data_IF_123565480029
#
_entry.id   IF_123565480029
#
_cell.length_a   1.000
_cell.length_b   1.000
_cell.length_c   1.000
_cell.angle_alpha   90.00
_cell.angle_beta   90.00
_cell.angle_gamma   90.00
#
_symmetry.space_group_name_H-M   'P 1'
#
loop_
_entity.id
_entity.type
_entity.pdbx_description
1 polymer ?
#
# COMPACT_ATOMS: atom_id res chain seq x y z
N UNK A 1 70.76 10.40 -41.76
CA UNK A 1 70.67 12.26 -42.06
C UNK A 1 69.66 12.60 -40.72
N UNK A 2 69.52 13.66 -40.32
CA UNK A 2 68.64 13.94 -38.81
C UNK A 2 67.90 14.46 -39.64
N UNK A 3 66.69 13.84 -39.51
CA UNK A 3 64.95 13.78 -39.81
C UNK A 3 64.86 13.27 -41.18
N UNK A 4 65.25 12.72 -41.39
CA UNK A 4 65.15 11.19 -42.21
C UNK A 4 63.61 10.61 -42.36
N UNK A 5 62.76 10.33 -43.26
CA UNK A 5 61.64 9.78 -43.07
C UNK A 5 61.25 8.74 -42.26
N UNK A 6 62.17 7.86 -42.52
CA UNK A 6 62.24 6.18 -41.47
C UNK A 6 62.68 6.96 -39.89
N UNK A 7 62.95 7.77 -39.78
CA UNK A 7 63.53 8.30 -38.20
C UNK A 7 62.42 8.64 -37.96
N UNK A 8 61.65 9.65 -38.30
CA UNK A 8 60.72 10.75 -37.93
C UNK A 8 58.76 10.04 -38.30
N UNK A 9 58.84 9.15 -39.31
CA UNK A 9 57.95 8.78 -39.60
C UNK A 9 57.57 7.32 -39.84
N UNK A 10 58.62 6.04 -38.75
CA UNK A 10 58.80 5.15 -38.97
C UNK A 10 56.66 3.89 -39.52
N UNK A 11 55.83 4.48 -39.29
CA UNK A 11 54.77 3.97 -39.19
C UNK A 11 54.57 4.24 -40.79
N UNK A 12 54.90 5.20 -41.84
CA UNK A 12 55.08 5.49 -42.81
C UNK A 12 55.88 4.06 -44.10
N UNK A 13 56.85 3.59 -43.32
CA UNK A 13 57.82 2.88 -44.25
C UNK A 13 57.53 1.69 -44.86
N UNK A 14 55.93 0.84 -44.15
CA UNK A 14 55.38 -0.03 -44.72
C UNK A 14 54.48 0.37 -46.10
N UNK A 15 54.45 1.66 -46.17
CA UNK A 15 53.16 2.12 -47.63
C UNK A 15 54.56 2.59 -48.48
N UNK A 16 55.43 2.33 -48.10
CA UNK A 16 57.07 3.00 -49.27
C UNK A 16 57.02 1.74 -50.68
N UNK A 17 56.85 2.31 -51.86
CA UNK A 17 56.76 1.03 -53.06
C UNK A 17 58.04 0.67 -52.65
N UNK A 18 58.33 -0.23 -53.54
CA UNK A 18 60.03 -0.85 -54.08
C UNK A 18 59.97 -0.28 -55.44
N UNK A 19 59.19 0.72 -56.28
CA UNK A 19 59.21 1.58 -57.37
C UNK A 19 60.04 2.23 -57.02
N UNK A 20 60.47 3.06 -55.60
CA UNK A 20 61.34 4.10 -55.57
C UNK A 20 62.52 3.87 -55.81
N UNK A 21 63.34 2.38 -55.83
CA UNK A 21 64.48 2.59 -55.96
C UNK A 21 65.32 2.93 -56.99
N UNK A 22 66.51 3.10 -56.62
CA UNK A 22 67.10 3.11 -55.97
C UNK A 22 66.97 3.81 -54.27
N UNK A 23 66.70 4.91 -54.35
CA UNK A 23 65.90 5.55 -53.15
C UNK A 23 64.90 4.94 -52.18
N UNK A 24 66.06 5.16 -50.71
CA UNK A 24 64.95 4.33 -49.34
C UNK A 24 64.89 5.59 -48.66
N UNK A 25 63.51 5.63 -47.66
CA UNK A 25 63.00 6.43 -46.97
C UNK A 25 64.62 6.79 -45.82
N UNK A 26 65.43 6.05 -45.58
CA UNK A 26 66.47 6.78 -44.21
C UNK A 26 67.23 7.88 -45.69
N UNK A 27 67.41 7.84 -46.82
CA UNK A 27 68.02 8.62 -47.65
C UNK A 27 66.79 10.14 -48.10
N UNK A 28 65.99 10.24 -47.66
CA UNK A 28 64.70 11.22 -47.94
C UNK A 28 64.77 11.96 -46.70
N UNK A 29 63.95 13.07 -46.25
CA UNK A 29 63.66 13.97 -45.32
C UNK A 29 61.73 14.00 -45.70
N UNK A 30 61.42 13.97 -44.30
CA UNK A 30 60.13 13.87 -44.30
C UNK A 30 59.04 15.27 -45.05
N UNK A 31 59.65 16.21 -44.99
CA UNK A 31 59.56 17.25 -45.15
C UNK A 31 59.88 17.80 -46.72
N UNK A 32 60.45 16.56 -47.60
CA UNK A 32 60.65 16.76 -49.08
C UNK A 32 59.49 16.67 -49.74
N UNK A 33 59.51 18.37 -51.00
CA UNK A 33 58.37 18.01 -51.60
C UNK A 33 58.20 16.97 -53.11
N UNK A 34 59.36 15.92 -52.85
CA UNK A 34 59.89 15.04 -53.94
C UNK A 34 58.20 14.08 -53.87
N UNK A 35 58.34 13.88 -55.58
CA UNK A 35 57.04 12.78 -55.59
C UNK A 35 57.40 10.98 -55.55
N UNK A 36 56.96 10.61 -54.62
CA UNK A 36 57.73 9.03 -54.76
C UNK A 36 56.20 8.25 -54.39
N UNK A 37 56.46 6.50 -55.24
CA UNK A 37 54.97 5.70 -55.05
C UNK A 37 55.41 5.34 -53.57
N UNK A 38 54.27 5.36 -53.22
CA UNK A 38 53.51 4.63 -52.09
C UNK A 38 52.31 3.23 -52.22
N UNK A 39 52.26 2.83 -51.43
CA UNK A 39 51.95 1.19 -51.35
C UNK A 39 50.35 1.12 -50.17
N UNK A 40 49.64 1.15 -50.46
CA UNK A 40 48.36 1.64 -49.30
C UNK A 40 47.46 0.13 -48.89
N UNK A 41 47.19 0.12 -47.92
CA UNK A 41 46.64 -1.03 -46.98
C UNK A 41 45.60 -1.56 -47.98
N UNK A 42 45.01 -1.38 -49.32
CA UNK A 42 44.75 -1.91 -50.42
C UNK A 42 45.22 -2.45 -51.26
N UNK A 43 46.55 -2.66 -51.22
CA UNK A 43 47.55 -2.99 -52.38
C UNK A 43 47.50 -1.96 -53.46
N UNK A 44 47.13 -0.69 -53.49
CA UNK A 44 46.93 0.15 -54.47
C UNK A 44 48.26 0.93 -54.40
N UNK A 45 49.24 1.24 -55.05
CA UNK A 45 50.12 2.11 -55.61
C UNK A 45 49.65 3.41 -55.99
N UNK A 46 50.10 4.72 -55.60
CA UNK A 46 49.56 6.00 -55.70
C UNK A 46 51.26 6.70 -55.48
N UNK A 47 51.01 8.10 -56.34
CA UNK A 47 52.50 8.91 -56.48
C UNK A 47 51.63 10.28 -55.87
N UNK A 48 52.32 10.50 -54.51
CA UNK A 48 52.64 11.87 -53.96
C UNK A 48 53.52 12.03 -53.36
N UNK A 49 53.83 13.50 -53.13
CA UNK A 49 55.19 13.88 -52.41
C UNK A 49 54.84 13.55 -50.88
N UNK A 50 56.13 13.45 -50.02
CA UNK A 50 56.96 12.65 -48.73
C UNK A 50 56.31 13.57 -47.94
N UNK A 51 56.13 15.28 -48.20
CA UNK A 51 55.75 16.13 -47.42
C UNK A 51 54.49 16.00 -47.27
N UNK A 52 53.39 15.26 -48.20
CA UNK A 52 52.36 15.97 -48.14
C UNK A 52 51.54 13.96 -47.40
N UNK A 53 52.48 12.96 -48.25
CA UNK A 53 51.84 11.96 -47.14
C UNK A 53 52.51 12.06 -45.03
N UNK A 54 53.60 12.75 -45.25
CA UNK A 54 53.67 13.30 -43.43
C UNK A 54 52.54 14.10 -43.03
N UNK A 55 52.08 14.48 -43.78
CA UNK A 55 50.90 15.65 -43.55
C UNK A 55 49.68 14.72 -43.19
N UNK A 56 49.25 13.47 -43.43
CA UNK A 56 48.32 12.64 -43.42
C UNK A 56 47.65 12.40 -44.74
N UNK A 57 48.07 12.74 -45.73
CA UNK A 57 47.33 12.64 -46.79
C UNK A 57 47.90 11.17 -47.13
N UNK A 58 46.47 10.29 -47.92
CA UNK A 58 46.24 9.24 -47.58
C UNK A 58 45.68 8.41 -49.37
N UNK A 59 46.02 7.37 -49.30
CA UNK A 59 45.98 6.69 -50.89
C UNK A 59 44.62 6.73 -51.11
N UNK A 60 44.19 7.39 -52.29
CA UNK A 60 42.77 8.35 -52.66
C UNK A 60 42.04 6.72 -52.66
N UNK A 61 42.13 5.88 -52.98
CA UNK A 61 40.92 4.81 -52.47
C UNK A 61 40.86 4.38 -51.70
N UNK A 62 41.74 4.09 -50.54
CA UNK A 62 41.58 4.23 -49.49
C UNK A 62 40.56 5.09 -48.41
N UNK A 63 41.02 6.31 -48.73
CA UNK A 63 40.65 7.57 -48.14
C UNK A 63 39.10 7.73 -48.83
N UNK A 64 38.26 6.68 -50.00
CA UNK A 64 37.35 6.90 -50.58
C UNK A 64 37.15 8.47 -51.94
N UNK A 65 38.42 8.51 -51.81
CA UNK A 65 38.57 10.19 -53.12
C UNK A 65 38.48 9.45 -54.31
N UNK A 66 38.72 8.01 -54.47
CA UNK A 66 38.81 7.57 -56.19
C UNK A 66 38.07 5.80 -55.79
N UNK A 67 37.09 5.75 -56.21
CA UNK A 67 35.80 4.31 -56.10
C UNK A 67 36.25 3.53 -56.72
N UNK A 68 36.94 2.33 -56.44
CA UNK A 68 37.00 1.16 -57.25
C UNK A 68 36.07 0.09 -57.17
N UNK A 69 35.27 -0.21 -57.86
CA UNK A 69 34.31 -1.95 -57.58
C UNK A 69 35.20 -2.97 -57.20
N UNK A 70 34.57 -3.15 -56.19
CA UNK A 70 34.78 -4.63 -55.61
C UNK A 70 36.36 -4.37 -54.64
N UNK A 71 36.42 -3.36 -54.11
CA UNK A 71 37.27 -2.98 -53.06
C UNK A 71 36.72 -1.67 -52.28
N UNK A 72 36.44 -0.61 -52.83
CA UNK A 72 35.88 0.60 -51.70
C UNK A 72 34.82 1.43 -51.99
N UNK A 73 33.98 0.45 -52.78
CA UNK A 73 32.60 0.70 -53.44
C UNK A 73 31.81 0.47 -52.43
N UNK A 74 30.41 0.90 -51.89
CA UNK A 74 29.39 0.70 -51.31
C UNK A 74 28.87 -0.81 -51.48
N UNK A 75 28.78 -1.22 -52.48
CA UNK A 75 27.73 -2.84 -52.95
C UNK A 75 29.25 -3.81 -51.87
N UNK A 76 30.53 -3.21 -52.33
CA UNK A 76 30.90 -4.16 -51.39
C UNK A 76 31.59 -4.27 -50.20
N UNK A 77 31.33 -2.67 -49.55
CA UNK A 77 31.68 -2.60 -48.28
C UNK A 77 30.52 -2.73 -47.46
N UNK A 78 29.00 -2.60 -47.59
CA UNK A 78 28.34 -2.61 -47.35
C UNK A 78 26.50 -3.15 -48.30
N UNK A 79 27.06 -4.65 -48.38
CA UNK A 79 26.14 -5.15 -49.14
C UNK A 79 24.54 -5.30 -48.92
N UNK A 80 24.00 -4.99 -47.14
CA UNK A 80 22.78 -5.01 -46.79
C UNK A 80 22.07 -3.59 -47.18
N UNK A 81 23.04 -2.46 -47.31
CA UNK A 81 22.30 -1.22 -47.40
C UNK A 81 22.50 -0.69 -49.02
N UNK A 82 23.60 -1.62 -49.68
CA UNK A 82 23.19 -2.17 -51.24
C UNK A 82 21.60 -2.69 -52.16
N UNK A 83 21.06 -3.70 -50.96
CA UNK A 83 19.68 -3.80 -51.10
C UNK A 83 18.81 -2.69 -51.48
N UNK A 84 19.13 -1.78 -50.61
CA UNK A 84 17.93 -0.90 -50.26
C UNK A 84 18.37 0.13 -51.31
N UNK A 85 19.11 -0.37 -52.41
CA UNK A 85 19.66 1.06 -53.82
C UNK A 85 17.74 1.21 -54.40
N UNK A 86 17.17 2.26 -54.71
CA UNK A 86 16.15 2.24 -55.49
C UNK A 86 16.73 1.96 -57.12
N UNK A 87 16.02 1.69 -57.91
CA UNK A 87 16.14 1.12 -59.04
C UNK A 87 15.88 2.55 -60.02
N UNK A 88 15.36 3.83 -59.35
CA UNK A 88 15.24 5.31 -60.02
C UNK A 88 16.55 5.84 -59.72
N UNK A 89 17.72 5.55 -59.18
CA UNK A 89 18.82 6.28 -59.84
C UNK A 89 19.66 5.78 -60.58
N UNK A 90 20.19 6.90 -60.99
CA UNK A 90 20.88 6.74 -61.97
C UNK A 90 22.77 5.95 -61.48
N UNK A 91 22.96 6.66 -60.83
CA UNK A 91 24.34 6.11 -60.32
C UNK A 91 24.12 4.52 -59.77
N UNK A 92 25.13 3.99 -59.59
CA UNK A 92 24.57 2.41 -59.28
C UNK A 92 25.67 2.37 -57.76
N UNK A 93 25.54 1.49 -56.69
CA UNK A 93 26.12 1.43 -55.66
C UNK A 93 27.88 0.72 -55.75
N UNK A 94 28.06 0.77 -56.55
CA UNK A 94 29.46 0.33 -57.57
C UNK A 94 30.14 1.60 -57.55
N UNK A 95 29.33 2.58 -57.59
CA UNK A 95 30.52 4.03 -58.19
C UNK A 95 30.42 5.20 -57.19
N UNK A 96 30.36 4.97 -55.81
CA UNK A 96 29.93 5.57 -54.96
C UNK A 96 30.92 4.75 -53.75
N UNK A 97 31.35 5.88 -52.72
CA UNK A 97 32.01 5.25 -51.76
C UNK A 97 31.11 5.68 -50.69
N UNK A 98 31.40 4.65 -49.35
CA UNK A 98 30.77 4.47 -48.44
C UNK A 98 30.27 6.25 -47.73
N UNK A 99 30.94 7.13 -47.50
CA UNK A 99 31.53 8.28 -47.07
C UNK A 99 30.88 9.74 -48.36
N UNK A 100 30.54 9.05 -48.97
CA UNK A 100 29.69 9.88 -50.20
C UNK A 100 28.61 11.12 -49.55
N UNK A 101 28.79 12.33 -50.42
CA UNK A 101 27.73 13.06 -49.84
C UNK A 101 26.84 13.37 -50.91
N UNK A 102 26.66 12.70 -51.84
CA UNK A 102 25.78 12.76 -52.98
C UNK A 102 24.63 12.16 -52.18
N UNK A 103 23.46 12.20 -52.58
CA UNK A 103 22.31 11.95 -52.03
C UNK A 103 21.74 10.91 -53.38
N UNK A 104 20.80 10.29 -53.20
CA UNK A 104 20.58 8.92 -53.58
C UNK A 104 19.25 9.10 -53.03
N UNK A 105 18.15 7.91 -53.83
CA UNK A 105 17.05 7.95 -53.87
C UNK A 105 17.39 6.01 -52.75
N UNK A 106 16.60 5.87 -51.61
CA UNK A 106 17.42 4.42 -50.78
C UNK A 106 15.49 3.91 -51.26
N UNK A 107 15.42 3.02 -51.23
CA UNK A 107 14.20 1.88 -50.76
C UNK A 107 14.40 0.68 -49.55
N UNK A 108 13.26 1.11 -48.84
CA UNK A 108 13.28 0.00 -47.18
C UNK A 108 12.49 -1.25 -47.77
N UNK A 109 12.87 -2.09 -46.79
CA UNK A 109 11.48 -3.39 -47.16
C UNK A 109 10.35 -3.42 -47.44
N UNK A 110 9.73 -2.08 -46.62
CA UNK A 110 8.25 -1.88 -47.32
C UNK A 110 7.78 -0.84 -48.31
N UNK A 111 9.23 -1.04 -48.96
CA UNK A 111 8.68 -0.18 -50.48
C UNK A 111 9.26 1.36 -50.68
N UNK A 112 8.96 1.67 -49.17
CA UNK A 112 9.19 3.20 -49.16
C UNK A 112 10.70 3.74 -49.62
N UNK A 113 9.89 4.94 -50.46
CA UNK A 113 11.26 5.61 -51.36
C UNK A 113 11.60 6.97 -50.94
N UNK A 114 12.71 7.27 -50.16
CA UNK A 114 13.47 8.27 -49.80
C UNK A 114 14.58 8.62 -50.14
N UNK A 115 15.05 9.86 -50.22
CA UNK A 115 16.35 11.01 -50.80
C UNK A 115 16.93 10.84 -49.64
N UNK A 116 18.12 10.30 -49.26
CA UNK A 116 19.24 10.64 -48.40
C UNK A 116 20.76 10.63 -49.08
N UNK A 117 21.29 11.49 -48.33
CA UNK A 117 23.07 11.25 -48.56
C UNK A 117 23.78 9.69 -48.19
N UNK A 118 24.07 8.95 -48.92
CA UNK A 118 25.01 7.95 -48.89
C UNK A 118 25.95 7.89 -47.37
N UNK A 119 26.71 8.97 -47.43
CA UNK A 119 26.86 9.25 -45.65
C UNK A 119 26.15 9.27 -44.61
N UNK A 120 24.67 9.94 -44.80
CA UNK A 120 23.46 9.85 -43.77
C UNK A 120 23.45 8.11 -43.13
N UNK A 121 23.24 6.99 -44.33
CA UNK A 121 22.90 6.16 -44.24
C UNK A 121 24.23 5.16 -43.81
N UNK A 122 25.62 5.72 -44.22
CA UNK A 122 26.09 4.38 -44.05
C UNK A 122 26.57 4.42 -42.78
N UNK A 123 27.11 5.91 -42.68
CA UNK A 123 28.16 6.47 -41.17
C UNK A 123 27.15 6.65 -40.43
N UNK A 124 26.05 7.34 -40.45
CA UNK A 124 25.11 8.46 -39.47
C UNK A 124 24.35 7.22 -38.65
N UNK A 125 24.14 6.04 -39.58
CA UNK A 125 23.21 4.97 -39.79
C UNK A 125 21.71 5.74 -39.53
N UNK A 126 21.08 6.46 -40.28
CA UNK A 126 20.05 6.52 -40.33
C UNK A 126 19.13 5.98 -41.62
N UNK A 127 17.57 5.60 -41.00
CA UNK A 127 17.13 4.82 -41.49
C UNK A 127 15.69 5.54 -42.83
N UNK A 128 14.68 5.07 -42.83
CA UNK A 128 13.46 5.22 -43.45
C UNK A 128 12.76 6.13 -42.75
N UNK A 129 12.24 7.63 -43.35
CA UNK A 129 12.26 8.47 -42.33
C UNK A 129 10.87 8.22 -42.04
N UNK A 130 10.33 7.58 -42.68
CA UNK A 130 8.34 7.21 -42.49
C UNK A 130 8.25 5.95 -41.88
N UNK A 131 9.22 4.65 -41.78
CA UNK A 131 9.34 3.62 -40.64
C UNK A 131 9.64 4.34 -39.33
N UNK A 132 10.49 5.35 -39.41
CA UNK A 132 10.86 6.03 -38.31
C UNK A 132 9.91 7.24 -37.77
N UNK A 133 9.24 7.37 -37.85
CA UNK A 133 7.90 8.46 -37.72
C UNK A 133 8.40 9.93 -38.16
N UNK A 134 9.41 10.03 -38.61
CA UNK A 134 9.95 11.22 -38.45
C UNK A 134 9.66 12.15 -39.77
N UNK A 135 8.85 11.24 -40.71
CA UNK A 135 8.53 12.15 -41.38
C UNK A 135 6.91 11.15 -42.01
N UNK A 136 5.97 11.57 -42.16
CA UNK A 136 4.55 11.92 -42.50
C UNK A 136 4.53 11.32 -43.75
N UNK A 137 3.56 9.61 -43.88
CA UNK A 137 3.29 9.24 -44.79
C UNK A 137 1.64 8.73 -45.16
N UNK A 138 1.12 9.10 -45.75
CA UNK A 138 -0.81 9.11 -45.75
C UNK A 138 -0.99 7.48 -46.02
N UNK A 139 -1.84 7.05 -45.77
CA UNK A 139 -1.77 5.29 -45.75
C UNK A 139 -0.75 4.59 -44.75
N UNK A 140 -0.05 4.70 -44.69
CA UNK A 140 0.90 4.20 -43.93
C UNK A 140 1.49 4.31 -42.24
N UNK A 141 2.38 5.42 -42.26
CA UNK A 141 2.54 5.76 -40.45
C UNK A 141 1.70 7.10 -40.10
N UNK A 142 0.71 7.96 -40.81
CA UNK A 142 -0.27 9.05 -40.31
C UNK A 142 -0.94 8.20 -39.43
N UNK A 143 -1.87 9.35 -38.25
CA UNK A 143 -3.02 8.57 -37.15
C UNK A 143 -4.19 8.65 -37.90
N UNK A 144 -4.57 8.38 -38.95
CA UNK A 144 -5.92 7.68 -39.59
C UNK A 144 -5.60 6.51 -39.67
N UNK A 145 -4.65 6.47 -40.33
CA UNK A 145 -4.36 4.67 -40.61
C UNK A 145 -3.92 4.28 -39.75
N UNK A 146 -2.81 4.32 -39.10
CA UNK A 146 -2.51 3.60 -37.57
C UNK A 146 -3.55 3.54 -36.32
N UNK A 147 -4.12 4.40 -36.12
CA UNK A 147 -4.91 4.89 -35.14
C UNK A 147 -6.58 5.20 -35.66
N UNK A 148 -7.62 4.29 -35.99
CA UNK A 148 -8.93 4.96 -36.90
C UNK A 148 -9.81 5.77 -35.56
N UNK A 149 -9.83 4.80 -34.81
CA UNK A 149 -10.49 5.09 -33.54
C UNK A 149 -10.42 6.34 -32.32
N UNK A 150 -8.92 6.78 -32.96
CA UNK A 150 -8.17 8.57 -31.96
C UNK A 150 -8.39 9.38 -32.98
N UNK A 151 -8.67 8.77 -34.74
CA UNK A 151 -8.64 9.78 -35.46
C UNK A 151 -10.22 10.40 -35.65
N UNK A 152 -11.14 9.19 -35.28
CA UNK A 152 -11.66 9.69 -35.06
C UNK A 152 -12.72 10.65 -34.15
N UNK A 153 -11.80 10.74 -33.33
CA UNK A 153 -11.81 11.92 -31.89
C UNK A 153 -11.08 12.99 -32.69
N UNK A 154 -10.66 13.39 -33.92
CA UNK A 154 -10.26 14.65 -34.30
C UNK A 154 -11.18 15.84 -34.55
N UNK A 155 -10.72 17.22 -33.80
CA UNK A 155 -11.84 17.83 -33.80
C UNK A 155 -11.59 18.53 -35.56
N UNK A 156 -13.11 19.31 -35.80
CA UNK A 156 -12.91 20.21 -37.06
C UNK A 156 -11.95 21.27 -37.14
N UNK A 157 -11.89 21.83 -35.46
CA UNK A 157 -11.05 22.96 -34.96
C UNK A 157 -9.83 22.86 -35.35
N UNK A 158 -8.95 21.64 -35.71
CA UNK A 158 -7.62 21.71 -36.57
C UNK A 158 -7.52 22.14 -37.38
N UNK A 159 -8.66 22.19 -38.46
CA UNK A 159 -8.91 22.77 -40.09
C UNK A 159 -7.91 23.60 -40.09
N UNK A 160 -6.49 23.52 -40.93
CA UNK A 160 -6.31 22.48 -42.48
C UNK A 160 -5.83 21.20 -42.15
N UNK A 161 -5.53 21.18 -40.50
CA UNK A 161 -4.51 20.40 -40.30
C UNK A 161 -5.59 18.97 -40.06
N UNK A 162 -5.02 17.75 -40.69
CA UNK A 162 -5.98 16.46 -41.09
C UNK A 162 -5.34 15.41 -39.88
N UNK A 163 -5.63 14.51 -39.20
CA UNK A 163 -5.00 13.22 -39.01
C UNK A 163 -4.39 12.45 -39.89
N UNK A 164 -4.27 12.76 -41.37
CA UNK A 164 -3.63 11.81 -42.13
C UNK A 164 -2.01 12.84 -42.55
N UNK A 165 -1.94 13.76 -41.59
CA UNK A 165 -0.70 14.86 -42.01
C UNK A 165 -0.29 15.20 -40.58
N UNK A 166 -0.36 13.95 -40.08
CA UNK A 166 0.11 13.90 -38.26
C UNK A 166 0.99 12.26 -38.36
N UNK A 167 1.96 12.01 -37.38
CA UNK A 167 1.64 11.11 -36.59
C UNK A 167 1.08 10.80 -35.10
N UNK A 168 0.88 9.38 -34.80
CA UNK A 168 0.60 9.29 -33.42
C UNK A 168 1.47 9.83 -32.74
N UNK A 169 3.07 10.23 -33.26
CA UNK A 169 4.08 10.36 -31.96
C UNK A 169 4.29 11.58 -32.27
N UNK A 170 3.68 12.64 -32.52
CA UNK A 170 3.82 14.03 -32.88
C UNK A 170 3.34 14.94 -31.51
N UNK A 171 4.70 15.97 -31.19
CA UNK A 171 4.31 16.53 -30.11
C UNK A 171 4.17 17.90 -30.43
N UNK A 172 3.09 17.97 -31.27
CA UNK A 172 2.64 19.03 -31.33
C UNK A 172 0.76 19.54 -30.84
N UNK A 173 0.15 19.71 -30.61
CA UNK A 173 -1.38 19.83 -29.89
C UNK A 173 -2.20 19.99 -30.86
N UNK A 174 -3.22 19.03 -30.63
CA UNK A 174 -4.56 19.19 -31.69
C UNK A 174 -5.77 19.28 -30.65
N UNK A 175 -6.89 19.32 -31.04
CA UNK A 175 -8.34 19.79 -30.31
C UNK A 175 -9.01 18.18 -30.70
N UNK A 176 -9.63 17.58 -29.60
CA UNK A 176 -10.35 16.42 -29.67
C UNK A 176 -11.32 16.69 -29.35
N UNK A 177 -12.56 15.37 -29.97
CA UNK A 177 -13.82 15.71 -29.21
C UNK A 177 -13.99 14.57 -28.62
N UNK A 178 -14.87 14.72 -27.94
CA UNK A 178 -15.00 12.98 -27.03
C UNK A 178 -16.65 12.64 -27.60
N UNK A 179 -16.96 11.51 -28.19
CA UNK A 179 -17.81 10.74 -29.02
C UNK A 179 -18.70 10.53 -27.32
N UNK A 180 -18.11 10.62 -26.27
CA UNK A 180 -19.28 9.89 -25.30
C UNK A 180 -20.26 11.17 -24.41
N UNK A 181 -19.24 12.47 -24.84
CA UNK A 181 -20.17 13.58 -24.06
C UNK A 181 -19.83 15.08 -24.66
N UNK A 182 -19.70 15.09 -26.10
CA UNK A 182 -19.60 15.97 -27.20
C UNK A 182 -18.37 16.95 -26.89
N UNK A 183 -17.89 17.04 -25.92
CA UNK A 183 -16.56 18.31 -25.28
C UNK A 183 -15.87 17.89 -26.09
N UNK A 184 -14.92 19.07 -26.44
CA UNK A 184 -13.62 19.59 -26.93
C UNK A 184 -12.77 19.54 -26.10
N UNK A 185 -11.42 19.29 -26.09
CA UNK A 185 -10.20 19.37 -25.02
C UNK A 185 -8.58 19.60 -26.13
N UNK A 186 -7.94 20.40 -25.58
CA UNK A 186 -6.88 20.90 -26.42
C UNK A 186 -5.66 19.76 -25.66
N UNK A 187 -5.05 19.00 -26.05
CA UNK A 187 -3.47 18.49 -25.42
C UNK A 187 -2.49 17.93 -27.11
N UNK A 188 -1.68 17.48 -26.86
CA UNK A 188 -0.81 16.90 -27.67
C UNK A 188 -1.04 15.39 -28.26
N UNK A 189 -0.61 15.13 -29.25
CA UNK A 189 -0.95 13.95 -30.33
C UNK A 189 -0.49 12.70 -29.70
N UNK A 190 0.52 12.91 -29.46
CA UNK A 190 1.57 11.96 -28.62
C UNK A 190 0.80 11.80 -27.16
N UNK A 191 0.44 12.63 -26.42
CA UNK A 191 -0.46 12.10 -25.27
C UNK A 191 -2.04 11.74 -25.37
N UNK A 192 -2.66 12.17 -26.56
CA UNK A 192 -4.25 11.49 -26.85
C UNK A 192 -3.44 10.12 -27.21
N UNK A 193 -2.60 9.62 -28.21
CA UNK A 193 -2.38 8.06 -28.68
C UNK A 193 -2.00 7.61 -28.20
N UNK A 194 -1.16 8.12 -27.16
CA UNK A 194 -0.66 7.11 -25.92
C UNK A 194 -1.81 6.32 -24.47
N UNK A 195 -2.97 6.99 -24.91
CA UNK A 195 -4.13 5.95 -24.12
C UNK A 195 -4.53 7.72 -23.05
N UNK A 196 -4.17 8.92 -23.38
CA UNK A 196 -4.98 9.71 -22.26
C UNK A 196 -6.40 9.92 -22.69
N UNK A 197 -7.40 9.64 -22.09
CA UNK A 197 -9.40 9.84 -21.74
C UNK A 197 -9.30 11.58 -21.97
N UNK A 198 -10.91 12.10 -22.23
CA UNK A 198 -11.55 12.74 -22.38
C UNK A 198 -10.91 13.36 -20.79
N UNK A 199 -11.11 14.63 -20.64
CA UNK A 199 -10.48 15.20 -19.32
C UNK A 199 -11.51 15.58 -18.65
N UNK A 200 -12.92 16.00 -19.12
CA UNK A 200 -14.10 15.62 -18.61
C UNK A 200 -14.81 14.50 -18.05
N UNK A 201 -14.84 13.20 -18.76
CA UNK A 201 -15.43 11.99 -18.47
C UNK A 201 -14.56 11.71 -17.43
N UNK A 202 -13.40 11.88 -17.39
CA UNK A 202 -12.62 11.07 -16.79
C UNK A 202 -12.23 12.49 -15.40
N UNK A 203 -13.03 13.03 -15.54
CA UNK A 203 -13.24 13.77 -14.08
C UNK A 203 -12.20 14.74 -13.71
N UNK A 204 -10.51 14.79 -14.42
CA UNK A 204 -9.81 15.56 -14.10
C UNK A 204 -9.57 17.15 -14.50
N UNK A 205 -10.66 17.42 -15.44
CA UNK A 205 -11.36 18.83 -16.15
C UNK A 205 -12.62 18.71 -15.26
N UNK A 206 -13.23 19.50 -14.53
CA UNK A 206 -14.67 20.04 -13.90
C UNK A 206 -15.75 20.57 -15.27
N UNK A 207 -17.04 20.08 -15.16
CA UNK A 207 -18.19 21.09 -16.33
C UNK A 207 -19.58 20.90 -15.09
N UNK A 208 -19.51 22.07 -15.28
CA UNK A 208 -20.61 22.30 -14.56
C UNK A 208 -22.12 21.48 -15.22
N UNK A 209 -22.94 20.49 -14.29
CA UNK A 209 -24.01 20.23 -15.44
C UNK A 209 -23.59 18.64 -15.92
N UNK A 210 -22.25 18.35 -15.63
CA UNK A 210 -21.98 17.11 -16.26
C UNK A 210 -21.46 16.03 -15.20
N UNK A 211 -20.31 16.62 -14.88
CA UNK A 211 -19.42 15.85 -13.77
C UNK A 211 -19.32 16.44 -12.26
N UNK A 212 -19.90 18.05 -11.96
CA UNK A 212 -19.98 18.02 -10.73
C UNK A 212 -20.42 17.23 -9.79
N UNK A 213 -20.04 17.73 -8.78
CA UNK A 213 -20.78 16.61 -7.55
C UNK A 213 -22.50 16.92 -7.00
N UNK A 214 -22.70 17.98 -7.80
CA UNK A 214 -24.22 18.03 -7.37
C UNK A 214 -25.27 17.31 -8.47
N UNK A 215 -24.48 17.33 -9.38
CA UNK A 215 -25.42 16.38 -10.88
C UNK A 215 -24.83 15.21 -10.35
N UNK A 216 -23.85 14.49 -10.25
CA UNK A 216 -23.07 12.93 -10.49
C UNK A 216 -23.21 12.74 -8.86
N UNK A 217 -23.80 12.67 -7.79
CA UNK A 217 -23.90 12.83 -6.32
C UNK A 217 -24.69 13.32 -5.92
N UNK A 218 -26.32 13.78 -6.32
CA UNK A 218 -26.85 14.62 -5.10
C UNK A 218 -27.12 13.76 -3.66
N UNK A 219 -27.16 12.77 -3.41
CA UNK A 219 -26.91 12.72 -1.68
C UNK A 219 -25.92 12.90 -1.04
N UNK A 220 -24.62 12.96 -1.64
CA UNK A 220 -23.91 13.43 -1.09
C UNK A 220 -23.78 15.42 -0.90
N UNK A 221 -24.35 15.71 -2.14
CA UNK A 221 -24.39 17.33 -2.37
C UNK A 221 -25.64 17.79 -1.13
N UNK A 222 -26.04 16.71 -0.89
CA UNK A 222 -27.45 17.26 -0.01
C UNK A 222 -27.10 16.77 1.62
N UNK A 223 -25.85 16.33 2.20
CA UNK A 223 -24.84 16.42 2.99
C UNK A 223 -23.82 17.50 2.75
N UNK A 224 -23.78 18.15 2.14
CA UNK A 224 -22.82 19.65 2.54
C UNK A 224 -23.01 20.70 2.97
N UNK A 225 -22.17 21.22 3.96
CA UNK A 225 -22.58 21.64 5.03
C UNK A 225 -22.56 22.91 4.79
N UNK A 226 -22.92 24.21 4.98
CA UNK A 226 -23.09 25.69 4.67
C UNK A 226 -21.48 26.23 5.11
N UNK A 227 -20.85 25.00 5.83
CA UNK A 227 -19.69 26.29 6.58
C UNK A 227 -18.92 25.80 5.37
N UNK A 228 -19.07 25.33 4.56
CA UNK A 228 -17.97 25.54 2.98
C UNK A 228 -18.16 26.79 2.36
N UNK A 229 -19.40 27.49 2.35
CA UNK A 229 -19.73 28.91 1.96
C UNK A 229 -18.04 29.56 1.44
N UNK A 230 -17.44 30.48 0.35
CA UNK A 230 -18.28 30.19 -0.90
C UNK A 230 -18.15 28.80 -1.60
N UNK A 231 -17.71 28.19 -1.07
CA UNK A 231 -17.26 26.87 -2.06
C UNK A 231 -18.77 25.69 -2.14
N UNK A 232 -19.61 25.68 -3.49
CA UNK A 232 -20.74 25.04 -3.95
C UNK A 232 -20.77 23.52 -4.40
N UNK A 233 -21.15 22.50 -4.09
CA UNK A 233 -21.24 21.22 -4.85
C UNK A 233 -21.02 20.91 -6.07
N UNK A 234 -21.37 22.45 -6.95
CA UNK A 234 -21.76 22.45 -8.09
C UNK A 234 -20.28 22.61 -8.70
N UNK A 235 -19.04 23.32 -8.09
CA UNK A 235 -18.17 23.42 -8.22
C UNK A 235 -17.12 22.49 -8.20
N UNK A 236 -17.29 21.44 -7.53
CA UNK A 236 -16.18 20.74 -7.83
C UNK A 236 -16.85 19.18 -8.22
N UNK A 237 -15.80 18.18 -8.35
CA UNK A 237 -16.22 17.11 -9.05
C UNK A 237 -15.95 15.82 -8.17
N UNK A 238 -16.54 14.28 -8.24
CA UNK A 238 -15.75 13.36 -7.29
C UNK A 238 -14.55 12.93 -7.05
N UNK A 239 -13.94 13.56 -7.91
CA UNK A 239 -12.35 13.01 -7.70
C UNK A 239 -11.53 14.05 -7.07
N UNK A 240 -12.35 15.26 -6.70
CA UNK A 240 -11.80 16.71 -6.40
C UNK A 240 -10.77 16.06 -4.76
N UNK A 241 -9.95 16.81 -4.35
CA UNK A 241 -8.80 16.58 -2.76
C UNK A 241 -9.63 17.58 -1.81
N UNK A 242 -10.40 18.25 -2.33
CA UNK A 242 -10.54 19.04 -1.00
C UNK A 242 -11.08 18.48 0.32
N UNK A 243 -11.40 19.25 1.29
CA UNK A 243 -11.49 18.61 2.40
C UNK A 243 -12.46 19.65 3.48
N UNK A 244 -13.64 19.12 3.08
CA UNK A 244 -14.92 19.99 3.24
C UNK A 244 -15.64 19.75 4.03
N UNK A 245 -16.68 20.57 4.79
CA UNK A 245 -16.94 19.84 5.60
C UNK A 245 -19.05 19.56 5.47
N UNK A 246 -19.11 18.06 6.09
CA UNK A 246 -20.22 17.41 5.49
C UNK A 246 -20.96 17.28 6.77
N UNK A 247 -22.33 17.06 6.41
CA UNK A 247 -23.44 17.59 7.97
C UNK A 247 -24.27 15.82 7.32
N UNK A 248 -24.28 15.52 8.68
CA UNK A 248 -24.54 14.08 8.71
C UNK A 248 -26.16 14.45 8.83
N UNK A 249 -27.32 13.27 7.43
CA UNK A 249 -28.55 13.21 7.71
C UNK A 249 -29.28 12.84 9.00
N UNK A 250 -28.14 11.96 9.56
CA UNK A 250 -28.68 10.97 10.46
C UNK A 250 -28.51 11.79 11.72
N UNK A 251 -27.62 11.59 12.15
CA UNK A 251 -27.38 12.38 13.53
C UNK A 251 -26.96 13.74 13.56
N UNK A 252 -26.88 14.71 12.89
CA UNK A 252 -26.88 16.03 12.44
C UNK A 252 -25.26 16.49 12.68
N UNK A 253 -24.26 15.33 12.73
CA UNK A 253 -23.08 15.65 13.32
C UNK A 253 -22.35 16.27 11.82
N UNK A 254 -21.70 17.49 12.05
CA UNK A 254 -21.01 18.24 10.71
C UNK A 254 -19.14 17.64 11.06
N UNK A 255 -18.46 16.88 10.11
CA UNK A 255 -17.02 16.54 10.16
C UNK A 255 -16.74 16.87 9.17
N UNK A 256 -15.03 17.27 9.07
CA UNK A 256 -14.03 16.80 7.65
C UNK A 256 -13.96 16.02 7.06
N UNK A 257 -14.10 16.16 5.54
CA UNK A 257 -13.65 14.53 5.16
C UNK A 257 -13.38 15.11 3.51
N UNK A 258 -12.23 14.13 2.84
CA UNK A 258 -11.96 14.72 2.04
C UNK A 258 -13.19 14.26 0.60
N UNK A 259 -13.47 14.78 -0.39
CA UNK A 259 -14.43 14.61 -1.51
C UNK A 259 -14.30 12.87 -1.81
N UNK A 260 -13.38 13.08 -2.71
CA UNK A 260 -12.62 11.87 -2.99
C UNK A 260 -13.07 10.84 -1.87
N UNK A 261 -12.54 10.76 -1.13
CA UNK A 261 -12.84 9.46 0.12
C UNK A 261 -14.49 9.65 0.55
N UNK A 262 -14.96 10.59 0.86
CA UNK A 262 -16.32 10.93 1.02
C UNK A 262 -17.17 9.76 -0.06
N UNK A 263 -16.81 10.51 -1.55
CA UNK A 263 -17.71 9.32 -2.58
C UNK A 263 -17.42 7.92 -2.51
N UNK A 264 -15.93 7.55 -1.95
CA UNK A 264 -15.55 6.22 -2.00
C UNK A 264 -16.31 5.59 -0.26
N UNK A 265 -16.73 6.13 0.58
CA UNK A 265 -17.45 5.79 1.04
C UNK A 265 -16.84 6.13 2.66
N UNK A 266 -16.32 6.99 2.98
CA UNK A 266 -15.91 7.31 4.02
C UNK A 266 -17.54 8.03 4.61
N UNK A 267 -17.74 7.64 6.32
CA UNK A 267 -18.58 7.94 6.35
C UNK A 267 -19.06 8.54 7.60
N UNK A 268 -20.08 8.98 8.52
CA UNK A 268 -20.07 10.27 10.15
C UNK A 268 -19.25 9.47 10.57
N UNK A 269 -18.39 9.90 11.34
CA UNK A 269 -17.59 9.87 12.52
C UNK A 269 -18.13 9.24 13.92
N UNK A 270 -19.21 9.81 13.57
CA UNK A 270 -20.81 9.69 15.12
C UNK A 270 -21.02 8.66 14.90
N UNK A 271 -22.03 8.36 13.29
CA UNK A 271 -23.02 7.13 12.75
C UNK A 271 -21.76 5.95 13.03
N UNK A 272 -20.67 5.57 12.97
CA UNK A 272 -19.52 4.49 12.71
C UNK A 272 -19.00 4.62 14.64
N UNK A 273 -19.38 4.92 15.30
CA UNK A 273 -18.77 5.41 16.83
C UNK A 273 -17.64 5.30 16.97
N UNK A 274 -16.32 6.33 15.82
CA UNK A 274 -15.33 6.64 16.08
C UNK A 274 -15.16 8.19 16.53
N UNK A 275 -16.23 9.03 16.57
CA UNK A 275 -16.19 9.81 17.62
C UNK A 275 -17.44 9.97 18.52
N UNK A 276 -17.68 11.07 19.02
CA UNK A 276 -18.78 10.98 20.45
C UNK A 276 -19.63 12.67 20.06
N UNK A 277 -21.13 12.27 20.14
CA UNK A 277 -21.78 13.51 19.92
C UNK A 277 -22.60 13.22 20.56
N UNK A 278 -22.83 14.06 22.17
CA UNK A 278 -23.41 14.57 22.88
C UNK A 278 -24.98 14.86 22.55
N UNK A 279 -25.80 14.13 23.39
CA UNK A 279 -27.43 14.01 23.20
C UNK A 279 -28.01 13.05 22.07
N UNK A 280 -26.51 12.20 21.73
CA UNK A 280 -26.74 11.27 20.04
C UNK A 280 -26.11 9.92 20.77
N UNK A 281 -24.80 9.42 21.03
CA UNK A 281 -24.59 8.19 21.19
C UNK A 281 -23.48 8.49 22.54
N UNK A 282 -23.35 9.30 23.28
CA UNK A 282 -23.01 9.65 24.17
C UNK A 282 -23.39 8.43 25.57
N UNK A 283 -22.57 8.23 26.60
CA UNK A 283 -23.68 7.27 27.56
C UNK A 283 -24.30 7.88 28.52
N UNK A 284 -23.89 9.16 28.69
CA UNK A 284 -25.32 9.82 29.37
C UNK A 284 -26.56 9.84 28.92
N UNK A 285 -26.22 9.53 27.35
CA UNK A 285 -27.59 9.61 26.71
C UNK A 285 -27.97 8.31 26.49
N UNK A 286 -27.03 7.21 26.07
CA UNK A 286 -27.68 5.89 25.71
C UNK A 286 -27.88 4.74 27.19
N UNK A 287 -27.08 5.07 27.93
CA UNK A 287 -26.90 4.32 29.08
C UNK A 287 -26.85 5.07 30.67
N UNK A 288 -28.25 5.41 30.35
CA UNK A 288 -28.58 6.79 31.50
C UNK A 288 -28.74 5.87 33.16
N UNK A 289 -28.88 4.50 33.68
CA UNK A 289 -29.52 3.92 34.49
C UNK A 289 -28.13 3.63 35.34
N UNK A 290 -27.09 3.55 34.14
CA UNK A 290 -24.98 3.73 34.32
C UNK A 290 -24.90 4.72 35.66
N UNK A 291 -24.96 5.71 34.93
CA UNK A 291 -24.88 7.68 35.68
C UNK A 291 -24.67 7.38 37.22
N UNK A 292 -25.85 6.40 37.68
CA UNK A 292 -25.91 6.49 39.20
C UNK A 292 -24.82 5.57 39.49
N UNK A 293 -23.99 4.96 38.84
CA UNK A 293 -22.49 4.08 39.40
C UNK A 293 -20.99 4.86 38.90
N UNK A 294 -21.51 6.01 38.00
CA UNK A 294 -20.50 6.67 37.42
C UNK A 294 -19.70 7.66 38.84
N UNK A 295 -18.18 7.44 39.07
CA UNK A 295 -17.44 8.12 39.98
C UNK A 295 -16.75 9.24 39.51
N UNK A 296 -17.55 10.27 39.83
CA UNK A 296 -17.60 11.81 39.50
C UNK A 296 -16.69 12.37 39.79
N UNK A 297 -16.20 12.00 41.29
CA UNK A 297 -15.10 12.32 42.18
C UNK A 297 -13.70 11.86 41.80
N UNK A 298 -13.48 10.85 41.10
CA UNK A 298 -11.74 10.14 40.44
C UNK A 298 -12.13 10.21 39.18
N UNK A 299 -13.33 10.30 38.47
CA UNK A 299 -13.22 10.23 37.03
C UNK A 299 -13.29 12.10 36.03
N UNK A 300 -11.86 12.12 35.80
CA UNK A 300 -11.57 13.27 34.59
C UNK A 300 -12.87 13.74 33.28
N UNK A 301 -13.15 12.32 33.01
CA UNK A 301 -14.14 12.27 31.64
C UNK A 301 -15.15 12.22 32.16
N UNK A 302 -16.27 12.61 31.37
CA UNK A 302 -17.60 13.31 31.27
C UNK A 302 -18.56 12.26 30.57
N UNK A 303 -19.11 11.51 31.23
CA UNK A 303 -20.18 10.69 30.14
C UNK A 303 -20.94 11.27 29.02
N UNK A 304 -21.09 12.45 28.50
CA UNK A 304 -21.21 13.03 27.85
C UNK A 304 -20.05 12.72 26.53
N UNK A 305 -18.78 12.67 26.61
CA UNK A 305 -17.45 12.82 26.12
C UNK A 305 -17.35 11.32 25.85
N UNK A 306 -17.38 10.23 26.24
CA UNK A 306 -17.31 8.41 25.86
C UNK A 306 -18.49 8.28 25.39
N UNK A 307 -18.70 7.43 24.30
CA UNK A 307 -19.76 6.20 24.31
C UNK A 307 -19.29 4.59 24.81
N UNK A 308 -21.10 3.96 25.00
CA UNK A 308 -21.05 2.89 25.50
C UNK A 308 -19.96 1.78 25.01
N UNK A 309 -19.52 2.07 24.09
CA UNK A 309 -18.40 0.81 23.69
C UNK A 309 -16.80 1.11 23.55
N UNK A 310 -17.03 2.55 24.39
CA UNK A 310 -15.27 3.22 25.13
C UNK A 310 -14.31 1.99 25.13
N UNK A 311 -13.10 1.68 25.42
CA UNK A 311 -12.31 1.09 25.46
C UNK A 311 -11.39 1.72 26.84
N UNK A 312 -11.59 3.06 27.17
CA UNK A 312 -10.79 3.40 28.37
C UNK A 312 -11.74 2.70 29.43
N UNK A 313 -10.68 2.97 30.38
CA UNK A 313 -10.95 2.81 31.91
C UNK A 313 -11.45 3.94 32.49
N UNK A 314 -12.57 3.44 33.37
CA UNK A 314 -13.28 4.85 34.07
C UNK A 314 -13.11 4.08 35.71
N UNK A 315 -13.40 4.57 37.04
CA UNK A 315 -13.92 4.50 38.07
C UNK A 315 -15.46 4.53 38.02
N UNK A 316 -15.91 3.94 38.23
CA UNK A 316 -16.85 2.83 38.87
C UNK A 316 -17.34 3.24 40.71
N UNK A 317 -18.59 3.55 41.07
CA UNK A 317 -19.25 3.30 42.47
C UNK A 317 -20.38 2.39 42.32
N UNK A 318 -20.52 1.77 43.33
CA UNK A 318 -21.30 0.74 43.35
C UNK A 318 -22.53 1.43 44.34
N UNK A 319 -23.78 0.25 44.44
CA UNK A 319 -24.47 0.62 45.62
C UNK A 319 -24.45 0.57 47.12
N UNK A 320 -23.13 -0.48 47.03
CA UNK A 320 -22.48 -0.23 48.77
C UNK A 320 -21.37 0.71 49.02
N UNK A 321 -20.91 1.27 47.64
CA UNK A 321 -20.06 2.55 48.16
C UNK A 321 -18.59 2.49 47.27
N UNK A 322 -18.01 1.15 46.92
CA UNK A 322 -16.96 0.65 46.76
C UNK A 322 -17.04 1.60 45.20
N UNK A 323 -15.68 2.28 45.15
CA UNK A 323 -15.04 2.54 43.78
C UNK A 323 -14.14 1.30 42.96
N UNK A 324 -14.87 1.04 41.88
CA UNK A 324 -13.73 0.04 41.53
C UNK A 324 -13.66 0.31 39.92
N UNK A 325 -12.04 0.34 39.31
CA UNK A 325 -11.80 0.40 37.55
C UNK A 325 -12.90 -0.44 36.80
N UNK A 326 -13.07 -0.23 35.58
CA UNK A 326 -13.17 -1.11 34.59
C UNK A 326 -13.54 -0.29 33.29
N UNK A 327 -13.24 -1.23 32.09
CA UNK A 327 -13.06 -0.39 30.92
C UNK A 327 -14.98 -0.48 30.73
N UNK A 328 -15.13 1.06 29.71
CA UNK A 328 -16.72 1.37 30.09
C UNK A 328 -17.68 0.56 29.06
N UNK A 329 -16.78 -0.19 27.56
CA UNK A 329 -17.52 -1.29 27.08
C UNK A 329 -17.62 -2.70 28.01
N UNK A 330 -16.72 -3.30 29.05
CA UNK A 330 -17.35 -4.44 29.74
C UNK A 330 -18.14 -3.92 30.83
N UNK A 331 -18.18 -2.46 31.26
CA UNK A 331 -19.43 -2.70 32.46
C UNK A 331 -20.78 -1.96 31.56
N UNK A 332 -20.52 -1.99 30.76
CA UNK A 332 -22.21 -1.21 29.48
C UNK A 332 -22.46 -2.56 28.58
N UNK A 333 -21.65 -3.13 28.31
CA UNK A 333 -21.84 -4.59 27.19
C UNK A 333 -21.78 -5.80 28.08
N UNK A 334 -20.85 -6.06 28.74
CA UNK A 334 -20.70 -7.49 29.27
C UNK A 334 -21.29 -7.23 30.72
N UNK A 335 -21.62 -6.18 31.19
CA UNK A 335 -22.24 -6.14 32.54
C UNK A 335 -21.12 -6.78 34.06
N UNK A 336 -19.83 -6.44 33.75
CA UNK A 336 -19.07 -6.91 34.89
C UNK A 336 -19.23 -5.84 36.46
N UNK A 337 -19.72 -6.40 36.89
CA UNK A 337 -19.72 -5.76 38.41
C UNK A 337 -18.92 -5.72 39.16
N UNK A 338 -19.19 -4.89 40.17
CA UNK A 338 -17.99 -4.70 41.42
C UNK A 338 -17.13 -5.86 41.84
N UNK A 339 -15.69 -5.51 41.06
CA UNK A 339 -14.66 -6.48 41.35
C UNK A 339 -14.44 -6.71 42.80
N UNK A 340 -14.58 -5.12 43.83
CA UNK A 340 -14.49 -5.45 45.55
C UNK A 340 -15.64 -6.72 45.64
N UNK A 341 -17.24 -6.31 45.34
CA UNK A 341 -18.50 -7.11 45.88
C UNK A 341 -18.04 -8.77 45.75
N UNK A 342 -17.22 -8.44 44.49
CA UNK A 342 -17.16 -9.84 44.00
C UNK A 342 -16.25 -10.95 44.36
N UNK A 343 -14.93 -10.20 45.03
CA UNK A 343 -13.96 -10.90 45.53
C UNK A 343 -14.47 -10.88 47.07
N UNK A 344 -15.23 -10.26 47.86
CA UNK A 344 -16.12 -10.52 48.84
C UNK A 344 -16.89 -11.29 49.02
N UNK A 345 -17.88 -11.65 48.06
CA UNK A 345 -18.14 -12.48 47.92
C UNK A 345 -17.58 -14.20 47.68
N UNK A 346 -16.47 -14.12 47.11
CA UNK A 346 -15.87 -15.59 46.86
C UNK A 346 -14.89 -16.07 47.78
N UNK A 347 -14.67 -15.08 48.84
CA UNK A 347 -14.07 -14.92 50.06
C UNK A 347 -14.84 -15.71 51.11
N UNK A 348 -15.74 -15.62 51.02
CA UNK A 348 -16.97 -16.35 52.10
C UNK A 348 -17.45 -17.59 51.34
N UNK A 349 -17.72 -17.71 50.07
CA UNK A 349 -18.70 -18.69 49.28
C UNK A 349 -18.15 -20.08 49.94
N UNK A 350 -17.37 -20.33 50.74
CA UNK A 350 -16.38 -21.97 50.24
C UNK A 350 -17.54 -21.97 51.55
N UNK A 351 -17.65 -21.20 53.07
CA UNK A 351 -18.15 -21.32 54.11
C UNK A 351 -19.94 -21.51 53.75
N UNK A 352 -20.12 -20.43 53.17
CA UNK A 352 -21.58 -20.86 52.76
C UNK A 352 -21.94 -21.61 52.47
N UNK A 353 -21.32 -22.26 51.05
CA UNK A 353 -22.08 -23.49 50.56
C UNK A 353 -21.59 -24.91 51.67
N UNK A 354 -20.67 -25.18 52.34
CA UNK A 354 -20.94 -26.11 53.30
C UNK A 354 -21.92 -25.79 54.38
N UNK A 355 -21.81 -24.40 55.03
CA UNK A 355 -23.30 -24.32 55.76
C UNK A 355 -24.49 -24.25 54.98
N UNK A 356 -25.16 -24.10 53.65
CA UNK A 356 -25.74 -24.18 52.83
C UNK A 356 -26.69 -25.54 52.78
N UNK A 357 -25.53 -26.29 52.66
CA UNK A 357 -25.58 -28.16 51.72
C UNK A 357 -25.54 -28.81 53.56
N UNK A 358 -25.09 -28.31 54.61
CA UNK A 358 -25.27 -28.92 55.66
C UNK A 358 -26.86 -28.49 56.46
N UNK A 359 -27.24 -27.51 56.16
CA UNK A 359 -28.44 -27.24 56.28
C UNK A 359 -29.67 -27.69 55.91
N UNK A 360 -29.12 -27.79 54.54
CA UNK A 360 -30.32 -29.03 54.42
C UNK A 360 -30.62 -30.34 54.67
N UNK A 361 -29.44 -30.95 55.61
CA UNK A 361 -30.04 -32.40 55.99
C UNK A 361 -29.57 -32.07 57.63
N UNK A 362 -30.43 -30.44 58.03
CA UNK A 362 -30.75 -30.63 59.29
C UNK A 362 -29.33 -30.71 60.45
N UNK A 363 -27.85 -30.39 59.85
CA UNK A 363 -26.67 -30.35 60.55
C UNK A 363 -26.62 -28.82 61.11
N UNK A 364 -25.80 -28.97 61.92
CA UNK A 364 -25.15 -27.40 62.96
C UNK A 364 -23.82 -27.82 62.41
N UNK A 365 -23.64 -26.31 61.81
CA UNK A 365 -22.30 -25.91 61.27
C UNK A 365 -21.57 -24.95 62.58
N UNK A 366 -20.38 -25.06 62.76
CA UNK A 366 -19.28 -24.19 63.18
C UNK A 366 -19.00 -23.78 62.52
N UNK A 367 -18.97 -22.24 62.71
CA UNK A 367 -17.81 -21.75 61.76
C UNK A 367 -16.91 -20.98 62.22
N UNK A 368 -15.37 -20.65 61.68
CA UNK A 368 -14.90 -20.67 62.72
C UNK A 368 -14.42 -20.54 63.85
N UNK A 369 -14.67 -21.86 64.65
CA UNK A 369 -15.38 -22.05 66.25
C UNK A 369 -13.63 -22.01 66.52
N UNK A 370 -12.79 -21.87 67.52
CA UNK A 370 -11.58 -22.11 68.10
C UNK A 370 -12.23 -22.99 69.93
N UNK A 371 -13.52 -23.01 69.83
CA UNK A 371 -13.76 -23.81 71.04
C UNK A 371 -13.30 -25.32 70.83
N UNK A 372 -13.20 -26.01 69.84
CA UNK A 372 -12.65 -27.20 70.32
C UNK A 372 -11.31 -28.03 70.64
N UNK A 373 -10.65 -26.92 69.66
CA UNK A 373 -9.42 -26.87 69.41
C UNK A 373 -8.05 -26.27 70.28
N UNK A 374 -8.39 -25.02 70.67
CA UNK A 374 -8.33 -23.95 70.83
C UNK A 374 -7.73 -22.93 69.99
N UNK A 375 -7.74 -23.79 68.40
CA UNK A 375 -7.40 -23.49 67.54
C UNK A 375 -8.56 -23.05 66.26
N UNK A 376 -9.15 -22.09 65.93
CA UNK A 376 -10.02 -22.04 64.70
C UNK A 376 -10.37 -22.87 63.48
N UNK A 377 -11.24 -23.84 63.37
CA UNK A 377 -11.56 -24.71 62.31
C UNK A 377 -12.44 -23.67 61.75
N UNK A 378 -12.32 -23.37 60.27
CA UNK A 378 -13.16 -22.85 59.47
C UNK A 378 -14.56 -23.28 58.96
N UNK A 379 -14.71 -24.79 59.43
CA UNK A 379 -15.73 -24.69 59.34
C UNK A 379 -15.56 -26.79 60.26
N UNK A 380 -17.07 -26.71 61.07
CA UNK A 380 -17.02 -28.05 62.04
C UNK A 380 -18.50 -28.15 61.94
N UNK A 381 -18.42 -29.78 61.55
CA UNK A 381 -20.16 -29.99 61.71
C UNK A 381 -19.77 -31.57 62.96
N UNK A 382 -20.12 -31.17 64.05
CA UNK A 382 -20.17 -31.87 65.22
C UNK A 382 -20.70 -33.34 65.35
N UNK A 383 -21.37 -33.57 64.73
CA UNK A 383 -22.60 -34.71 64.57
C UNK A 383 -21.61 -35.88 63.81
N UNK A 384 -20.91 -35.43 62.62
CA UNK A 384 -20.07 -36.42 61.11
C UNK A 384 -18.76 -36.22 61.87
N UNK A 385 -18.25 -35.08 63.28
CA UNK A 385 -16.88 -35.06 63.20
C UNK A 385 -15.84 -34.62 62.32
N UNK A 386 -16.62 -33.84 61.14
CA UNK A 386 -15.97 -33.54 59.98
C UNK A 386 -15.70 -31.69 60.33
N UNK A 387 -14.24 -31.59 59.46
CA UNK A 387 -14.02 -30.06 59.58
C UNK A 387 -13.30 -29.97 58.34
N UNK A 388 -13.63 -28.68 57.40
CA UNK A 388 -13.42 -28.22 56.42
C UNK A 388 -12.67 -27.27 56.09
N UNK A 389 -11.73 -27.02 55.68
CA UNK A 389 -10.69 -26.26 55.66
C UNK A 389 -10.62 -25.77 53.58
N UNK A 390 -10.72 -24.31 53.87
CA UNK A 390 -11.00 -24.08 52.40
C UNK A 390 -10.06 -22.62 52.29
N UNK A 391 -9.03 -22.23 53.20
CA UNK A 391 -7.65 -21.28 53.42
C UNK A 391 -6.96 -22.06 53.14
N UNK A 392 -5.56 -22.03 53.20
CA UNK A 392 -4.47 -22.25 52.73
C UNK A 392 -3.60 -21.56 53.78
N UNK A 393 -3.25 -22.51 54.97
CA UNK A 393 -3.01 -21.82 56.21
C UNK A 393 -1.09 -21.56 56.48
N UNK A 394 -0.62 -21.08 56.97
CA UNK A 394 0.98 -21.54 57.32
C UNK A 394 1.20 -23.07 57.64
N UNK A 395 2.24 -23.53 56.56
CA UNK A 395 2.73 -25.15 56.98
C UNK A 395 2.52 -25.51 58.18
N UNK A 396 3.29 -24.87 59.66
CA UNK A 396 3.05 -25.39 60.87
C UNK A 396 1.51 -25.45 61.20
N UNK A 397 0.47 -24.22 60.87
CA UNK A 397 -0.60 -24.05 61.41
C UNK A 397 -1.31 -25.71 60.58
N UNK A 398 -1.08 -26.12 59.55
CA UNK A 398 -1.68 -26.88 58.76
C UNK A 398 -1.43 -28.44 59.35
N UNK A 399 -0.42 -28.58 59.65
CA UNK A 399 0.56 -30.07 60.45
C UNK A 399 -0.28 -30.02 61.81
N UNK A 400 -0.69 -28.50 62.56
CA UNK A 400 -1.05 -28.86 63.98
C UNK A 400 -2.60 -29.20 63.83
N UNK A 401 -3.08 -28.35 63.24
CA UNK A 401 -5.05 -29.02 62.85
C UNK A 401 -5.03 -30.23 62.75
N UNK A 402 -4.29 -30.96 61.55
CA UNK A 402 -4.25 -32.31 61.34
C UNK A 402 -3.88 -33.28 62.68
N UNK A 403 -2.64 -32.70 63.44
CA UNK A 403 -2.90 -33.74 64.83
C UNK A 403 -3.56 -33.85 65.49
N UNK A 404 -4.30 -32.41 65.88
CA UNK A 404 -5.94 -32.46 67.03
C UNK A 404 -6.52 -32.85 66.47
N UNK A 405 -7.04 -32.74 65.30
CA UNK A 405 -8.35 -33.44 64.60
C UNK A 405 -7.90 -34.65 64.61
N UNK A 406 -6.79 -35.24 64.10
CA UNK A 406 -6.41 -37.09 64.59
C UNK A 406 -6.87 -37.22 66.00
N UNK A 407 -5.94 -36.94 66.77
CA UNK A 407 -6.34 -36.86 68.30
C UNK A 407 -7.75 -37.05 68.82
N UNK A 408 -8.61 -36.35 67.96
CA UNK A 408 -9.98 -36.31 68.67
C UNK A 408 -11.10 -36.96 67.85
N UNK A 409 -10.85 -37.89 66.30
CA UNK A 409 -11.18 -38.30 65.81
C UNK A 409 -12.31 -37.84 64.69
N UNK A 410 -11.61 -36.85 64.15
CA UNK A 410 -12.22 -35.88 63.58
C UNK A 410 -11.49 -35.82 62.18
N UNK A 411 -12.40 -35.84 61.10
CA UNK A 411 -12.18 -36.08 59.62
C UNK A 411 -11.73 -34.72 58.90
N UNK A 412 -10.27 -34.61 58.40
CA UNK A 412 -9.96 -32.78 58.44
C UNK A 412 -9.60 -32.94 56.49
N UNK A 413 -10.46 -32.55 56.24
CA UNK A 413 -10.52 -32.15 54.84
C UNK A 413 -10.25 -30.54 54.19
N UNK A 414 -8.85 -30.40 53.18
CA UNK A 414 -8.34 -29.54 53.15
C UNK A 414 -9.33 -29.30 51.52
N UNK A 415 -9.73 -28.19 51.14
CA UNK A 415 -10.71 -27.72 49.92
C UNK A 415 -10.71 -26.40 49.59
N UNK A 416 -9.40 -25.90 49.05
CA UNK A 416 -9.06 -24.55 48.76
C UNK A 416 -9.74 -24.40 47.08
N UNK A 417 -10.73 -23.02 47.22
CA UNK A 417 -11.13 -22.55 46.16
C UNK A 417 -10.62 -21.59 45.58
N UNK A 418 -10.03 -22.38 44.57
CA UNK A 418 -9.41 -22.23 43.38
C UNK A 418 -9.49 -20.49 42.64
N UNK A 419 -8.94 -19.88 42.23
CA UNK A 419 -9.17 -18.61 41.41
C UNK A 419 -9.94 -19.04 40.23
N UNK A 420 -9.21 -19.90 39.62
CA UNK A 420 -10.01 -20.37 38.22
C UNK A 420 -11.25 -21.13 37.73
N UNK A 421 -11.72 -21.83 39.49
CA UNK A 421 -12.83 -22.73 39.64
C UNK A 421 -14.02 -21.50 39.56
N UNK A 422 -15.18 -21.90 39.20
CA UNK A 422 -16.58 -21.52 39.14
C UNK A 422 -17.18 -21.87 40.64
N UNK A 423 -17.97 -21.35 41.30
CA UNK A 423 -18.75 -21.51 42.17
C UNK A 423 -19.93 -22.57 42.19
N UNK A 424 -20.40 -23.16 41.09
CA UNK A 424 -20.40 -24.94 40.46
C UNK A 424 -19.43 -25.94 40.88
N UNK A 425 -18.19 -25.51 40.48
CA UNK A 425 -17.18 -26.72 40.67
C UNK A 425 -17.07 -26.87 41.99
N UNK A 426 -17.33 -25.95 42.64
CA UNK A 426 -16.50 -25.57 43.79
C UNK A 426 -17.94 -26.70 45.24
N UNK A 427 -19.03 -26.57 44.33
CA UNK A 427 -20.03 -26.46 45.35
C UNK A 427 -20.21 -28.43 45.32
N UNK A 428 -19.69 -28.42 44.19
CA UNK A 428 -19.80 -29.84 43.74
C UNK A 428 -18.88 -31.14 44.58
N UNK A 429 -17.69 -30.39 44.64
CA UNK A 429 -16.66 -30.61 45.67
C UNK A 429 -17.24 -30.60 46.85
N UNK A 430 -17.77 -29.87 47.22
CA UNK A 430 -18.55 -29.44 48.98
C UNK A 430 -19.18 -31.09 48.81
N UNK A 431 -20.50 -30.87 47.73
CA UNK A 431 -21.05 -32.05 47.83
C UNK A 431 -20.39 -33.55 47.42
N UNK A 432 -19.31 -33.72 46.99
CA UNK A 432 -18.47 -34.92 47.52
C UNK A 432 -17.70 -35.27 48.66
N UNK A 433 -17.66 -34.36 49.49
CA UNK A 433 -16.96 -34.15 50.61
C UNK A 433 -17.77 -34.50 51.84
N UNK A 434 -19.32 -33.94 51.48
CA UNK A 434 -20.47 -34.95 52.05
C UNK A 434 -21.10 -35.92 51.68
N UNK A 435 -20.58 -36.30 50.87
CA UNK A 435 -20.82 -38.02 49.95
C UNK A 435 -19.75 -39.46 50.69
N UNK A 436 -18.73 -38.16 51.08
CA UNK A 436 -17.34 -39.39 51.86
C UNK A 436 -17.46 -39.36 53.20
N UNK A 437 -18.78 -39.03 53.92
CA UNK A 437 -19.09 -39.25 55.55
C UNK A 437 -20.61 -39.69 55.19
N UNK A 438 -21.08 -40.29 54.03
CA UNK A 438 -22.54 -40.99 53.76
C UNK A 438 -23.73 -40.18 53.58
N UNK A 439 -23.11 -39.04 53.41
CA UNK A 439 -24.86 -38.00 53.57
C UNK A 439 -24.41 -37.39 52.07
N UNK A 440 -25.57 -37.64 51.13
CA UNK A 440 -26.06 -37.94 50.04
C UNK A 440 -26.90 -36.62 49.49
N UNK A 441 -26.52 -35.54 48.45
CA UNK A 441 -27.33 -34.50 48.70
C UNK A 441 -27.80 -34.68 46.77
N UNK A 442 -28.41 -34.35 46.62
CA UNK A 442 -28.86 -34.46 45.14
C UNK A 442 -29.71 -33.20 44.53
N UNK A 443 -29.60 -31.79 45.45
CA UNK A 443 -30.44 -30.78 44.72
C UNK A 443 -29.15 -30.33 43.86
N UNK A 444 -29.83 -29.37 42.85
CA UNK A 444 -29.18 -28.76 41.53
C UNK A 444 -28.22 -27.84 41.60
N UNK A 445 -26.79 -28.08 41.52
CA UNK A 445 -25.24 -27.30 42.07
C UNK A 445 -25.90 -25.99 41.59
N UNK A 446 -26.15 -25.71 40.39
CA UNK A 446 -26.77 -24.08 39.70
C UNK A 446 -27.98 -23.81 40.56
N UNK A 447 -28.68 -24.07 41.07
CA UNK A 447 -30.07 -23.70 41.64
C UNK A 447 -29.50 -23.09 43.07
N UNK A 448 -28.41 -24.49 43.65
CA UNK A 448 -28.13 -23.85 45.00
C UNK A 448 -27.36 -22.81 45.06
N UNK A 449 -25.92 -22.85 44.26
CA UNK A 449 -25.09 -21.43 44.03
C UNK A 449 -25.77 -20.14 43.97
N UNK A 450 -27.06 -20.18 43.43
CA UNK A 450 -27.67 -18.99 42.84
C UNK A 450 -27.96 -18.88 44.43
N UNK A 451 -29.03 -19.62 44.92
CA UNK A 451 -29.75 -19.01 46.05
C UNK A 451 -28.48 -18.65 47.66
N UNK A 452 -27.46 -18.99 47.32
CA UNK A 452 -26.32 -18.83 48.28
C UNK A 452 -26.09 -17.04 47.84
N UNK A 453 -25.61 -16.83 46.56
CA UNK A 453 -25.62 -15.88 46.09
C UNK A 453 -26.63 -14.72 46.11
N UNK A 454 -27.77 -15.17 46.27
CA UNK A 454 -28.89 -14.18 46.30
C UNK A 454 -28.98 -13.79 48.11
N UNK A 455 -28.98 -15.14 49.09
CA UNK A 455 -28.82 -14.11 50.11
C UNK A 455 -27.77 -13.97 50.97
N UNK A 456 -26.30 -14.16 50.26
CA UNK A 456 -25.22 -13.32 50.60
C UNK A 456 -25.93 -11.58 50.10
N UNK A 457 -26.37 -11.55 48.73
CA UNK A 457 -26.49 -10.14 48.31
C UNK A 457 -27.69 -9.74 49.50
N UNK A 458 -28.77 -10.67 49.67
CA UNK A 458 -29.42 -9.69 50.63
C UNK A 458 -28.93 -9.32 52.16
N UNK A 459 -27.79 -10.28 52.60
CA UNK A 459 -27.23 -9.84 53.73
C UNK A 459 -26.52 -8.83 54.16
N UNK A 460 -25.55 -8.32 52.29
CA UNK A 460 -25.32 -7.50 52.21
C UNK A 460 -25.77 -6.16 52.12
N UNK A 461 -26.93 -6.10 51.69
CA UNK A 461 -27.94 -5.00 51.30
C UNK A 461 -28.78 -4.19 53.33
N UNK A 462 -28.55 -5.11 54.16
CA UNK A 462 -28.56 -5.11 55.53
C UNK A 462 -28.01 -4.46 56.53
N UNK A 463 -26.88 -4.63 55.55
CA UNK A 463 -26.09 -4.09 56.62
C UNK A 463 -25.40 -2.54 55.97
#
# INVERSE_FOLDING_TARGET
MTGSLASVHPELIPEWSEKNLPLTPDKITFGSNKRVWWKGACGHEWETSVKARSKGEKCPICSGARVIEGINDLATLKPLLAQEWSKKNKLKPTEVSVASHKKIIWKCKHGHEWEASVKSRTVNGTGCPYCSHNKVLAGFNDLASQYPDIAAEWSDRNLPLLPTMVTAFANSKAWWKCKDCGNEWYTLISTRSGGSRCPYCSGYTLLKGFNDLATTHPDLAAEWSERNYPLMPDEVNAKSRHNVWWKCKTCGNEWKSVINARVKGTVCPVCADRAVLAGYNDLATTDRKLLAEWDYEKNSLLPTQVSRKSMKSVWWKCSLGHSWKAKISDRTIIGEKCTVCENEYRSVFPGLAVAYYANQKGLKVQLGSDKLLGIPLETYIPSEKLAIEFTNGSEHMEVLKSHLCKQRNIKLVKLPFKTTETEAEYADRVKAVFKSVHIFIYSDVEADVSVIRAKFNEWRKRL
#
